data_IF_515127680236
#
_entry.id   IF_515127680236
#
_cell.length_a   1.000
_cell.length_b   1.000
_cell.length_c   1.000
_cell.angle_alpha   90.00
_cell.angle_beta   90.00
_cell.angle_gamma   90.00
#
_symmetry.space_group_name_H-M   'P 1'
#
loop_
_entity.id
_entity.type
_entity.pdbx_description
1 polymer ?
#
# COMPACT_ATOMS: atom_id res chain seq x y z
N UNK A 1 -91.96 31.02 -2.09
CA UNK A 1 -90.87 30.13 -2.33
C UNK A 1 -89.82 30.16 -2.24
N UNK A 2 -88.76 30.13 -1.84
CA UNK A 2 -87.37 29.62 -1.64
C UNK A 2 -86.48 30.22 -0.86
N UNK A 3 -86.65 29.59 0.57
CA UNK A 3 -85.93 30.06 1.98
C UNK A 3 -84.38 29.06 1.51
N UNK A 4 -83.85 29.68 1.42
CA UNK A 4 -82.06 29.34 1.23
C UNK A 4 -81.90 29.36 2.18
N UNK A 5 -81.73 27.73 2.76
CA UNK A 5 -81.48 27.36 4.23
C UNK A 5 -79.82 27.98 4.31
N UNK A 6 -79.64 28.75 5.38
CA UNK A 6 -78.44 29.76 5.78
C UNK A 6 -77.02 28.58 5.81
N UNK A 7 -77.71 27.60 6.61
CA UNK A 7 -76.44 25.89 6.86
C UNK A 7 -76.10 25.45 5.53
N UNK A 8 -76.00 25.51 4.88
CA UNK A 8 -75.37 24.87 3.75
C UNK A 8 -74.59 26.20 3.22
N UNK A 9 -74.23 26.76 2.82
CA UNK A 9 -73.06 28.03 3.02
C UNK A 9 -72.26 27.93 4.06
N UNK A 10 -72.32 27.94 5.03
CA UNK A 10 -71.96 27.77 6.09
C UNK A 10 -70.56 26.36 6.35
N UNK A 11 -71.59 25.27 5.80
CA UNK A 11 -71.23 23.49 5.56
C UNK A 11 -70.38 23.94 4.56
N UNK A 12 -70.45 24.31 3.56
CA UNK A 12 -69.44 24.60 2.20
C UNK A 12 -68.52 25.40 2.35
N UNK A 13 -68.28 26.50 3.49
CA UNK A 13 -67.47 27.18 3.39
C UNK A 13 -66.42 26.14 4.60
N UNK A 14 -66.99 25.56 5.12
CA UNK A 14 -66.05 24.94 6.39
C UNK A 14 -65.35 23.79 5.54
N UNK A 15 -65.66 23.02 4.29
CA UNK A 15 -65.44 22.40 3.98
C UNK A 15 -64.07 23.04 3.11
N UNK A 16 -64.42 23.57 2.29
CA UNK A 16 -63.18 24.36 1.82
C UNK A 16 -62.67 25.16 2.54
N UNK A 17 -62.48 25.49 3.97
CA UNK A 17 -61.15 25.16 5.06
C UNK A 17 -60.54 24.29 5.11
N UNK A 18 -61.35 23.83 5.51
CA UNK A 18 -60.70 22.20 5.63
C UNK A 18 -59.97 21.12 4.48
N UNK A 19 -60.09 21.54 3.55
CA UNK A 19 -59.01 21.08 2.60
C UNK A 19 -58.40 21.69 2.07
N UNK A 20 -57.42 22.18 2.45
CA UNK A 20 -56.31 22.85 2.82
C UNK A 20 -55.20 21.64 3.99
N UNK A 21 -55.89 21.23 4.52
CA UNK A 21 -55.69 20.62 6.03
C UNK A 21 -55.33 19.01 5.72
N UNK A 22 -56.25 19.16 4.59
CA UNK A 22 -55.91 17.06 3.92
C UNK A 22 -54.59 16.77 3.16
N UNK A 23 -54.08 17.95 2.26
CA UNK A 23 -52.98 18.24 1.75
C UNK A 23 -51.91 18.00 2.77
N UNK A 24 -51.36 16.81 3.69
CA UNK A 24 -50.45 16.87 4.48
C UNK A 24 -49.52 16.34 3.13
N UNK A 25 -48.46 16.82 2.65
CA UNK A 25 -47.47 16.40 1.57
C UNK A 25 -46.64 15.03 2.31
N UNK A 26 -47.03 14.52 2.22
CA UNK A 26 -46.15 13.51 2.44
C UNK A 26 -44.35 13.81 2.68
N UNK A 27 -44.29 14.20 3.57
CA UNK A 27 -42.43 14.40 3.04
C UNK A 27 -41.95 13.26 1.96
N UNK A 28 -41.25 13.42 0.84
CA UNK A 28 -40.77 11.94 0.06
C UNK A 28 -39.64 11.70 1.04
N UNK A 29 -40.54 10.00 0.83
CA UNK A 29 -39.19 9.42 1.31
C UNK A 29 -37.36 9.98 0.99
N UNK A 30 -36.28 9.19 1.74
CA UNK A 30 -35.21 9.19 1.27
C UNK A 30 -34.78 7.96 0.85
N UNK A 31 -33.83 7.92 0.12
CA UNK A 31 -32.71 6.75 -0.10
C UNK A 31 -31.16 7.38 0.12
N UNK A 32 -30.92 6.68 0.72
CA UNK A 32 -29.72 6.84 1.31
C UNK A 32 -28.80 6.19 0.47
N UNK A 33 -27.61 6.79 -0.64
CA UNK A 33 -26.90 6.40 -1.47
C UNK A 33 -25.14 6.09 -0.67
N UNK A 34 -24.44 5.15 -1.09
CA UNK A 34 -23.25 4.54 -0.45
C UNK A 34 -22.57 4.13 -1.44
N UNK A 35 -21.21 4.44 -1.35
CA UNK A 35 -20.84 4.13 -2.69
C UNK A 35 -19.42 3.12 -1.96
N UNK A 36 -19.41 1.83 -2.61
CA UNK A 36 -18.33 1.19 -2.90
C UNK A 36 -17.48 0.65 -3.68
N UNK A 37 -16.20 1.43 -3.49
CA UNK A 37 -15.22 1.57 -4.96
C UNK A 37 -13.84 1.27 -4.32
N UNK A 38 -13.46 0.14 -4.89
CA UNK A 38 -12.12 -0.44 -4.89
C UNK A 38 -11.98 -1.78 -3.58
N UNK A 39 -11.30 -2.17 -3.21
CA UNK A 39 -11.02 -3.14 -2.13
C UNK A 39 -12.20 -2.95 -0.98
N UNK A 40 -12.74 -4.18 -0.75
CA UNK A 40 -13.15 -4.22 0.49
C UNK A 40 -12.33 -4.64 1.86
N UNK A 41 -12.00 -3.35 2.59
CA UNK A 41 -11.48 -3.01 3.75
C UNK A 41 -11.62 -2.23 5.06
N UNK A 42 -11.01 -2.16 6.09
CA UNK A 42 -11.82 -1.67 7.30
C UNK A 42 -12.16 -0.59 7.13
N UNK A 43 -11.43 0.85 6.30
CA UNK A 43 -12.09 1.88 5.91
C UNK A 43 -13.61 1.92 5.32
N UNK A 44 -13.83 0.77 4.39
CA UNK A 44 -14.79 0.82 3.49
C UNK A 44 -15.91 0.15 4.66
N UNK A 45 -15.60 -1.00 5.44
CA UNK A 45 -16.54 -1.51 6.60
C UNK A 45 -17.09 -0.10 7.87
N UNK A 46 -16.02 0.97 8.06
CA UNK A 46 -16.46 1.81 8.69
C UNK A 46 -17.49 2.70 7.86
N UNK A 47 -16.96 3.24 7.02
CA UNK A 47 -17.77 4.62 6.08
C UNK A 47 -19.11 3.52 5.94
N UNK A 48 -19.52 2.53 5.42
CA UNK A 48 -20.77 1.70 5.34
C UNK A 48 -21.29 1.59 6.49
N UNK A 49 -20.78 1.01 7.87
CA UNK A 49 -21.15 1.27 9.24
C UNK A 49 -22.14 2.55 9.83
N UNK A 50 -21.43 3.72 8.99
CA UNK A 50 -22.08 5.27 9.48
C UNK A 50 -23.05 5.45 8.70
N UNK A 51 -22.75 4.85 7.28
CA UNK A 51 -23.65 5.25 6.54
C UNK A 51 -25.13 4.74 6.82
N UNK A 52 -25.02 3.53 7.78
CA UNK A 52 -26.29 2.34 7.59
C UNK A 52 -26.98 3.17 9.10
N UNK A 53 -25.95 3.48 10.16
CA UNK A 53 -26.62 4.74 11.13
C UNK A 53 -27.21 5.73 10.92
N UNK A 54 -26.87 6.58 9.19
CA UNK A 54 -27.09 7.77 9.14
C UNK A 54 -28.85 7.31 8.67
N UNK A 55 -28.57 6.33 7.51
CA UNK A 55 -29.99 5.48 6.89
C UNK A 55 -31.06 5.53 8.08
N UNK A 56 -30.73 4.90 9.27
CA UNK A 56 -31.91 4.58 10.41
C UNK A 56 -31.87 6.11 10.98
N UNK A 57 -30.83 6.90 11.37
CA UNK A 57 -31.34 8.62 11.62
C UNK A 57 -32.06 9.44 10.93
N UNK A 58 -32.54 9.23 9.41
CA UNK A 58 -32.99 10.15 8.49
C UNK A 58 -34.22 8.95 7.91
N UNK A 59 -34.70 8.20 8.89
CA UNK A 59 -36.02 6.78 8.50
C UNK A 59 -36.10 7.07 7.05
N UNK A 60 -34.77 6.27 6.27
CA UNK A 60 -34.65 6.39 5.19
C UNK A 60 -35.41 5.54 4.79
N UNK A 61 -36.03 5.69 3.69
CA UNK A 61 -36.96 4.27 2.59
C UNK A 61 -36.24 2.96 2.51
N UNK A 62 -35.02 3.69 1.80
CA UNK A 62 -33.92 2.44 1.20
C UNK A 62 -32.77 2.74 1.29
N UNK A 63 -31.58 2.07 1.67
CA UNK A 63 -30.33 2.13 1.57
C UNK A 63 -29.70 1.94 -0.34
N UNK A 64 -29.37 2.67 -1.00
CA UNK A 64 -28.43 1.78 -2.00
C UNK A 64 -26.52 1.30 -1.82
N UNK A 65 -26.03 0.52 -1.86
CA UNK A 65 -25.10 0.48 -2.10
C UNK A 65 -24.51 -0.08 -3.53
N UNK A 66 -24.03 1.05 -3.96
CA UNK A 66 -23.67 0.96 -6.05
C UNK A 66 -22.10 0.35 -4.98
N UNK A 67 -21.83 -0.63 -5.77
CA UNK A 67 -20.36 -1.32 -5.88
C UNK A 67 -19.81 -1.19 -7.44
N UNK A 68 -18.91 -1.31 -7.27
CA UNK A 68 -17.30 -1.40 -8.17
C UNK A 68 -16.29 -2.22 -7.03
N UNK A 69 -16.48 -3.60 -6.99
CA UNK A 69 -15.21 -4.23 -6.00
C UNK A 69 -13.94 -5.20 -6.42
N UNK A 70 -13.40 -5.19 -6.76
CA UNK A 70 -12.28 -6.79 -6.93
C UNK A 70 -12.25 -7.81 -5.65
N UNK A 71 -13.15 -7.36 -4.53
CA UNK A 71 -13.07 -8.11 -3.41
C UNK A 71 -12.18 -7.46 -1.95
N UNK A 72 -12.07 -8.39 -1.06
CA UNK A 72 -10.90 -7.89 -0.25
C UNK A 72 -11.47 -8.61 0.99
N UNK A 73 -11.28 -8.11 1.97
CA UNK A 73 -11.05 -9.31 3.56
C UNK A 73 -12.08 -9.56 3.97
N UNK A 74 -12.00 -11.45 4.18
CA UNK A 74 -13.08 -11.93 4.27
C UNK A 74 -13.90 -11.38 5.60
N UNK A 75 -13.01 -10.81 6.82
CA UNK A 75 -13.46 -10.32 8.35
C UNK A 75 -14.31 -9.01 7.74
N UNK A 76 -14.02 -7.87 6.91
CA UNK A 76 -14.49 -6.81 6.59
C UNK A 76 -16.13 -7.55 5.92
N UNK A 77 -16.04 -8.12 4.62
CA UNK A 77 -17.07 -8.15 4.11
C UNK A 77 -18.46 -9.25 4.95
N UNK A 78 -17.83 -10.05 5.98
CA UNK A 78 -18.75 -10.63 6.94
C UNK A 78 -19.29 -9.34 8.03
N UNK A 79 -18.43 -8.31 8.31
CA UNK A 79 -19.30 -7.11 9.61
C UNK A 79 -20.04 -6.54 8.53
N UNK A 80 -19.71 -6.25 6.85
CA UNK A 80 -20.69 -5.45 5.92
C UNK A 80 -21.51 -6.60 6.07
N UNK A 81 -21.70 -7.64 5.53
CA UNK A 81 -23.15 -8.74 5.85
C UNK A 81 -24.12 -8.50 7.20
N UNK A 82 -22.95 -8.71 7.42
CA UNK A 82 -24.02 -8.66 9.33
C UNK A 82 -24.66 -7.26 9.72
N UNK A 83 -24.08 -6.10 9.12
CA UNK A 83 -24.70 -4.94 9.13
C UNK A 83 -26.03 -4.74 8.08
N UNK A 84 -26.09 -5.45 6.76
CA UNK A 84 -26.88 -5.58 5.86
C UNK A 84 -28.18 -6.50 6.68
N UNK A 85 -27.89 -7.99 6.95
CA UNK A 85 -28.98 -8.54 7.44
C UNK A 85 -29.41 -8.19 8.73
N UNK A 86 -28.94 -7.24 9.74
CA UNK A 86 -29.79 -6.55 10.77
C UNK A 86 -30.26 -5.19 10.60
N UNK A 87 -30.09 -4.31 9.19
CA UNK A 87 -30.56 -3.28 9.09
C UNK A 87 -31.61 -3.32 8.91
N UNK A 88 -32.51 -2.59 9.57
CA UNK A 88 -33.74 -1.89 9.85
C UNK A 88 -34.49 -1.26 8.22
N UNK A 89 -33.53 -0.85 7.48
CA UNK A 89 -33.83 -0.32 6.26
C UNK A 89 -33.60 -1.51 5.13
N UNK A 90 -34.54 -1.64 4.10
CA UNK A 90 -34.16 -1.93 2.86
C UNK A 90 -32.83 -1.81 2.47
N UNK A 91 -31.98 -3.25 1.67
CA UNK A 91 -30.69 -2.15 0.84
C UNK A 91 -30.33 -3.11 -0.18
N UNK A 92 -30.77 -2.36 -1.26
CA UNK A 92 -30.32 -2.69 -2.74
C UNK A 92 -28.97 -2.83 -3.00
N UNK A 93 -28.15 -3.57 -3.21
CA UNK A 93 -27.24 -3.80 -3.73
C UNK A 93 -26.99 -3.69 -5.38
N UNK A 94 -26.11 -2.33 -5.68
CA UNK A 94 -26.25 -2.26 -7.33
C UNK A 94 -24.68 -2.05 -8.09
N UNK A 95 -24.54 -3.09 -8.80
CA UNK A 95 -23.08 -3.23 -8.82
C UNK A 95 -23.51 -2.09 -10.32
N UNK A 96 -23.08 -1.13 -10.44
CA UNK A 96 -22.88 0.07 -11.39
C UNK A 96 -21.63 1.09 -10.60
N UNK A 97 -21.44 1.79 -12.27
CA UNK A 97 -21.55 1.50 -13.58
C UNK A 97 -21.51 0.83 -14.35
N UNK A 98 -21.76 0.58 -15.92
CA UNK A 98 -21.22 -0.25 -16.94
C UNK A 98 -19.87 -0.23 -16.69
N UNK A 99 -19.15 -1.40 -16.30
CA UNK A 99 -17.77 -1.74 -16.91
C UNK A 99 -17.49 -2.16 -15.41
N UNK A 100 -18.65 -1.81 -14.39
CA UNK A 100 -18.12 -2.35 -12.74
C UNK A 100 -18.34 -3.56 -12.62
N UNK A 101 -17.89 -4.23 -11.30
CA UNK A 101 -17.96 -5.20 -10.62
C UNK A 101 -18.42 -5.65 -9.68
N UNK A 102 -18.48 -7.18 -9.17
CA UNK A 102 -19.00 -7.17 -7.67
C UNK A 102 -18.12 -8.58 -7.67
N UNK A 103 -16.61 -8.48 -7.61
CA UNK A 103 -15.99 -9.90 -7.58
C UNK A 103 -15.98 -10.36 -6.28
N UNK A 104 -15.79 -11.43 -5.94
CA UNK A 104 -15.06 -11.81 -4.55
C UNK A 104 -15.74 -11.55 -3.35
N UNK A 105 -15.52 -10.73 -2.19
CA UNK A 105 -16.51 -10.19 -1.18
C UNK A 105 -17.27 -9.31 -1.66
N UNK A 106 -17.68 -8.83 -3.32
CA UNK A 106 -18.66 -8.16 -3.65
C UNK A 106 -20.10 -9.04 -3.81
N UNK A 107 -19.82 -10.35 -4.48
CA UNK A 107 -20.35 -11.37 -4.76
C UNK A 107 -21.42 -11.85 -3.42
N UNK A 108 -20.53 -11.48 -2.08
CA UNK A 108 -21.60 -11.95 -0.93
C UNK A 108 -22.12 -10.84 -0.37
N UNK A 109 -21.35 -9.95 -0.54
CA UNK A 109 -22.12 -8.50 -0.18
C UNK A 109 -23.56 -8.28 -0.98
N UNK A 110 -23.88 -8.56 -2.21
CA UNK A 110 -24.49 -8.27 -3.26
C UNK A 110 -25.87 -9.39 -3.02
N UNK A 111 -25.57 -10.74 -2.75
CA UNK A 111 -25.85 -11.87 -2.44
C UNK A 111 -26.80 -11.66 -1.04
N UNK A 112 -26.41 -10.97 -0.24
CA UNK A 112 -26.75 -10.57 1.15
C UNK A 112 -28.15 -9.58 1.03
N UNK A 113 -27.92 -8.73 -0.01
CA UNK A 113 -28.74 -7.37 0.08
C UNK A 113 -29.92 -8.00 -0.17
N UNK A 114 -31.06 -6.96 -0.24
CA UNK A 114 -32.59 -6.97 -0.14
C UNK A 114 -33.15 -7.21 -1.87
N UNK A 115 -32.69 -6.34 -2.14
CA UNK A 115 -32.53 -6.53 -3.57
C UNK A 115 -31.14 -6.29 -4.13
N UNK A 116 -30.78 -7.29 -5.16
CA UNK A 116 -29.59 -7.48 -5.88
C UNK A 116 -30.38 -7.06 -7.34
N UNK A 117 -29.42 -5.85 -7.88
CA UNK A 117 -28.82 -5.15 -9.47
C UNK A 117 -27.61 -5.04 -9.98
N UNK A 118 -28.33 -5.34 -11.59
CA UNK A 118 -26.68 -5.00 -11.88
C UNK A 118 -27.14 -3.95 -13.19
N UNK A 119 -25.82 -2.91 -13.86
CA UNK A 119 -26.12 -2.29 -14.47
C UNK A 119 -25.29 -3.28 -16.11
N UNK A 120 -25.98 -2.81 -17.24
CA UNK A 120 -25.91 -3.51 -18.27
C UNK A 120 -23.93 -3.12 -18.69
N UNK A 121 -23.36 -4.32 -19.15
CA UNK A 121 -22.11 -4.63 -19.08
C UNK A 121 -21.03 -4.59 -17.64
N UNK A 122 -21.66 -5.26 -16.60
CA UNK A 122 -20.88 -5.36 -15.47
C UNK A 122 -21.27 -6.99 -15.10
N UNK A 123 -20.08 -7.25 -14.30
CA UNK A 123 -20.13 -8.71 -13.73
C UNK A 123 -19.67 -9.22 -12.43
N UNK A 124 -20.26 -10.29 -11.78
CA UNK A 124 -20.42 -10.63 -10.72
C UNK A 124 -19.90 -12.10 -10.54
N UNK A 125 -18.78 -12.78 -9.33
CA UNK A 125 -18.78 -13.93 -9.31
C UNK A 125 -16.89 -13.75 -8.97
N UNK A 126 -16.66 -14.89 -9.10
CA UNK A 126 -14.92 -15.14 -8.86
C UNK A 126 -15.20 -15.46 -7.20
N UNK A 127 -15.55 -16.31 -6.21
CA UNK A 127 -15.84 -15.73 -5.06
C UNK A 127 -15.00 -16.94 -4.27
N UNK A 128 -14.05 -17.71 -5.00
CA UNK A 128 -13.38 -18.11 -4.38
C UNK A 128 -12.07 -17.71 -3.06
N UNK A 129 -12.59 -18.58 -1.95
CA UNK A 129 -11.15 -17.76 -0.76
C UNK A 129 -9.89 -17.84 -1.24
N UNK A 130 -8.91 -17.36 -1.18
CA UNK A 130 -7.68 -17.52 -1.24
C UNK A 130 -7.19 -17.42 0.08
N UNK A 131 -6.15 -18.16 0.38
CA UNK A 131 -5.46 -17.98 1.46
C UNK A 131 -4.17 -16.59 1.71
N UNK A 132 -4.28 -15.92 2.49
CA UNK A 132 -3.49 -14.84 2.17
C UNK A 132 -2.21 -15.41 3.06
N UNK A 133 -0.94 -15.61 2.44
CA UNK A 133 -0.13 -16.08 3.38
C UNK A 133 1.05 -17.56 2.58
N UNK A 134 0.25 -18.14 1.50
CA UNK A 134 0.65 -19.17 1.22
C UNK A 134 1.52 -18.68 -0.17
N UNK A 135 2.83 -19.64 -0.55
CA UNK A 135 3.72 -18.97 -1.51
C UNK A 135 3.49 -18.98 -3.32
N UNK A 136 3.52 -18.02 -3.93
CA UNK A 136 3.19 -18.28 -5.31
C UNK A 136 3.61 -19.63 -6.09
N UNK A 137 2.68 -20.61 -6.22
CA UNK A 137 3.28 -21.86 -6.52
C UNK A 137 2.53 -22.87 -6.35
N UNK A 138 2.17 -22.82 -5.16
CA UNK A 138 0.81 -24.07 -4.78
C UNK A 138 -0.67 -23.63 -5.20
N UNK A 139 -1.06 -23.15 -5.84
CA UNK A 139 -2.67 -23.02 -6.34
C UNK A 139 -2.20 -22.91 -7.87
N UNK A 140 -2.53 -23.68 -8.31
CA UNK A 140 -2.57 -23.93 -9.79
C UNK A 140 -2.42 -23.62 -10.78
N UNK A 141 -1.12 -24.75 -11.32
CA UNK A 141 -0.82 -25.08 -12.71
C UNK A 141 -1.29 -26.67 -13.18
N UNK A 142 -2.66 -26.71 -13.27
CA UNK A 142 -2.84 -27.83 -14.49
C UNK A 142 -2.51 -27.55 -15.89
N UNK A 143 -1.11 -28.15 -15.47
CA UNK A 143 -0.59 -27.91 -17.20
C UNK A 143 -0.25 -29.27 -17.31
N UNK A 144 -1.27 -30.21 -18.47
CA UNK A 144 -1.08 -31.35 -19.15
C UNK A 144 0.80 -31.40 -18.86
N UNK A 145 1.01 -32.87 -18.47
CA UNK A 145 2.26 -33.16 -19.03
C UNK A 145 2.14 -34.71 -19.15
N UNK A 146 2.52 -34.91 -20.61
CA UNK A 146 2.55 -35.94 -21.29
C UNK A 146 3.94 -37.25 -20.89
N UNK A 147 3.42 -38.34 -20.74
CA UNK A 147 3.96 -39.29 -20.61
C UNK A 147 5.36 -39.61 -20.08
N UNK A 148 5.63 -40.55 -18.76
CA UNK A 148 5.76 -41.78 -18.80
C UNK A 148 6.33 -42.33 -17.55
N UNK A 149 5.36 -43.17 -16.49
CA UNK A 149 6.51 -44.57 -16.35
C UNK A 149 7.13 -45.01 -15.62
N UNK A 150 6.77 -45.97 -14.29
CA UNK A 150 5.66 -46.79 -13.70
C UNK A 150 5.98 -46.65 -12.54
N UNK A 151 4.36 -47.45 -11.85
CA UNK A 151 4.30 -48.44 -10.59
C UNK A 151 4.02 -47.76 -9.38
N UNK A 152 2.86 -48.08 -8.64
CA UNK A 152 2.76 -48.55 -7.30
C UNK A 152 1.92 -47.71 -6.56
N UNK A 153 0.50 -47.39 -6.16
CA UNK A 153 -0.20 -47.54 -5.40
C UNK A 153 -0.12 -46.45 -4.17
N UNK A 154 -0.82 -44.94 -4.25
CA UNK A 154 -2.04 -44.81 -3.08
C UNK A 154 -2.47 -43.93 -3.75
N UNK A 155 -3.84 -43.83 -4.75
CA UNK A 155 -4.87 -42.52 -5.17
C UNK A 155 -5.21 -42.16 -3.47
N UNK A 156 -4.74 -40.86 -3.39
CA UNK A 156 -4.97 -39.36 -2.63
C UNK A 156 -4.49 -38.50 -3.29
N UNK A 157 -5.20 -37.43 -4.20
CA UNK A 157 -4.58 -35.76 -4.55
C UNK A 157 -5.02 -35.71 -2.93
N UNK A 158 -3.77 -35.33 -2.12
CA UNK A 158 -3.70 -34.71 -1.15
C UNK A 158 -4.70 -33.21 -1.31
N UNK A 159 -5.94 -32.67 -1.32
CA UNK A 159 -6.46 -31.86 -1.11
C UNK A 159 -5.97 -31.32 0.07
N UNK A 160 -4.57 -30.19 0.81
CA UNK A 160 -4.66 -30.24 1.67
C UNK A 160 -6.00 -29.79 3.14
N UNK A 161 -5.99 -30.33 3.78
CA UNK A 161 -7.64 -30.38 4.58
C UNK A 161 -7.85 -29.02 4.91
N UNK A 162 -6.86 -28.12 4.90
CA UNK A 162 -7.16 -26.54 5.26
C UNK A 162 -7.89 -26.20 4.24
N UNK A 163 -7.40 -25.81 2.91
CA UNK A 163 -8.29 -25.42 1.74
C UNK A 163 -9.59 -25.92 1.74
N UNK A 164 -9.77 -27.25 1.85
CA UNK A 164 -11.64 -27.55 1.59
C UNK A 164 -11.86 -27.33 2.46
N UNK A 165 -11.12 -27.05 3.79
CA UNK A 165 -12.24 -26.70 4.73
C UNK A 165 -12.60 -25.00 4.45
N UNK A 166 -11.67 -24.20 4.18
CA UNK A 166 -12.05 -22.92 3.94
C UNK A 166 -13.09 -22.70 2.32
N UNK A 167 -12.90 -23.99 1.47
CA UNK A 167 -13.56 -23.69 0.47
C UNK A 167 -14.99 -23.94 0.89
N UNK A 168 -15.41 -25.18 1.57
CA UNK A 168 -16.56 -25.81 1.57
C UNK A 168 -17.62 -24.60 3.04
N UNK A 169 -16.44 -24.06 3.88
CA UNK A 169 -17.31 -22.64 4.81
C UNK A 169 -17.86 -21.67 4.22
N UNK A 170 -16.93 -21.08 2.87
CA UNK A 170 -17.43 -20.43 1.94
C UNK A 170 -18.55 -20.59 0.88
N UNK A 171 -18.67 -22.04 0.55
CA UNK A 171 -19.76 -22.19 -0.20
C UNK A 171 -21.14 -22.33 0.65
N UNK A 172 -20.81 -22.97 2.21
CA UNK A 172 -21.83 -23.11 3.01
C UNK A 172 -22.26 -21.43 3.18
N UNK A 173 -21.77 -20.74 3.93
CA UNK A 173 -21.95 -19.16 3.80
C UNK A 173 -22.70 -18.53 2.23
N UNK A 174 -22.06 -18.90 1.55
CA UNK A 174 -22.74 -18.21 -0.02
C UNK A 174 -24.32 -18.75 0.34
N UNK A 175 -24.51 -20.45 0.15
CA UNK A 175 -25.37 -20.83 -0.21
C UNK A 175 -26.91 -20.16 1.02
N UNK A 176 -26.02 -20.19 2.38
CA UNK A 176 -26.93 -19.58 3.22
C UNK A 176 -27.56 -18.08 2.68
N UNK A 177 -26.77 -17.49 1.86
CA UNK A 177 -27.11 -16.14 1.69
C UNK A 177 -28.21 -16.20 1.01
N UNK A 178 -27.68 -17.26 -0.33
CA UNK A 178 -28.39 -17.27 -1.50
C UNK A 178 -30.42 -18.06 -1.37
N UNK A 179 -30.11 -18.66 -0.11
CA UNK A 179 -31.51 -19.36 0.75
C UNK A 179 -31.97 -18.15 1.15
N UNK A 180 -31.97 -17.73 2.06
CA UNK A 180 -32.19 -16.03 2.95
C UNK A 180 -33.17 -15.54 1.89
N UNK A 181 -32.41 -15.02 0.48
CA UNK A 181 -32.34 -14.23 -0.23
C UNK A 181 -33.35 -14.58 -1.41
N UNK A 182 -33.62 -16.12 -1.44
CA UNK A 182 -34.61 -16.54 -2.98
C UNK A 182 -33.33 -16.71 -4.18
N UNK A 183 -32.34 -16.96 -4.11
CA UNK A 183 -31.57 -16.39 -5.12
C UNK A 183 -31.00 -17.65 -5.49
N UNK A 184 -30.11 -17.68 -6.55
CA UNK A 184 -29.92 -19.68 -6.86
C UNK A 184 -28.40 -19.78 -6.08
N UNK A 185 -28.40 -21.07 -5.30
CA UNK A 185 -27.57 -21.62 -4.49
C UNK A 185 -26.62 -22.05 -4.95
N UNK A 186 -26.98 -22.90 -6.31
CA UNK A 186 -26.16 -23.59 -6.79
C UNK A 186 -25.35 -23.45 -7.68
N UNK A 187 -25.73 -21.91 -8.48
CA UNK A 187 -24.60 -20.86 -8.88
C UNK A 187 -23.77 -20.40 -7.68
N UNK A 188 -24.59 -19.74 -6.90
CA UNK A 188 -23.84 -19.04 -5.82
C UNK A 188 -22.19 -20.16 -5.26
N UNK A 189 -22.51 -21.91 -5.18
CA UNK A 189 -21.57 -22.91 -4.91
C UNK A 189 -20.42 -22.99 -6.07
N UNK A 190 -20.89 -22.58 -7.80
CA UNK A 190 -20.23 -22.48 -8.36
C UNK A 190 -19.53 -21.43 -8.76
N UNK A 191 -19.47 -20.42 -8.09
CA UNK A 191 -18.94 -18.62 -7.86
C UNK A 191 -17.84 -19.21 -6.98
N UNK A 192 -18.02 -20.28 -6.00
CA UNK A 192 -16.47 -20.37 -5.39
C UNK A 192 -16.04 -21.38 -5.40
N UNK A 193 -16.18 -22.86 -5.31
CA UNK A 193 -15.38 -24.11 -6.13
C UNK A 193 -14.99 -23.72 -7.62
N UNK A 194 -15.76 -22.85 -8.55
CA UNK A 194 -15.30 -23.34 -9.91
C UNK A 194 -14.96 -21.80 -10.30
N UNK A 195 -14.74 -20.48 -8.80
CA UNK A 195 -14.04 -19.08 -9.42
C UNK A 195 -15.30 -18.42 -10.87
N UNK A 196 -16.51 -19.48 -10.41
CA UNK A 196 -17.54 -18.84 -12.14
C UNK A 196 -17.51 -17.47 -11.83
N UNK A 197 -18.21 -16.63 -13.30
CA UNK A 197 -18.57 -15.43 -13.40
C UNK A 197 -19.60 -15.35 -14.49
N UNK A 198 -20.82 -14.31 -14.20
CA UNK A 198 -21.62 -14.06 -14.67
C UNK A 198 -21.88 -12.66 -15.06
N UNK A 199 -22.02 -12.23 -16.47
CA UNK A 199 -22.76 -10.84 -17.08
C UNK A 199 -23.95 -11.11 -16.56
N UNK A 200 -24.04 -9.15 -16.21
CA UNK A 200 -26.12 -8.95 -15.90
C UNK A 200 -26.85 -9.73 -16.54
N UNK A 201 -26.72 -10.14 -17.59
CA UNK A 201 -28.05 -10.42 -18.59
C UNK A 201 -28.00 -12.30 -18.15
N UNK A 202 -27.29 -13.21 -18.15
CA UNK A 202 -27.04 -14.57 -17.34
C UNK A 202 -26.98 -14.89 -15.49
N UNK A 203 -26.64 -13.39 -14.98
CA UNK A 203 -27.36 -13.30 -13.49
C UNK A 203 -28.51 -13.41 -13.36
N UNK A 204 -29.07 -12.36 -14.15
CA UNK A 204 -30.81 -12.22 -13.97
C UNK A 204 -31.74 -13.58 -14.88
N UNK A 205 -30.89 -14.17 -15.62
CA UNK A 205 -31.55 -15.23 -16.01
C UNK A 205 -31.49 -16.76 -15.22
N UNK A 206 -30.43 -16.72 -14.44
CA UNK A 206 -30.19 -17.73 -13.59
C UNK A 206 -30.51 -17.41 -11.88
N UNK A 207 -31.53 -16.44 -11.67
CA UNK A 207 -31.99 -16.17 -10.55
C UNK A 207 -30.77 -15.46 -9.47
N UNK A 208 -29.93 -15.17 -9.87
CA UNK A 208 -28.66 -14.31 -9.33
C UNK A 208 -29.19 -13.05 -8.87
N UNK A 209 -29.44 -12.30 -9.99
CA UNK A 209 -30.35 -10.95 -9.16
C UNK A 209 -31.82 -10.71 -9.92
N UNK A 210 -31.83 -9.60 -8.92
CA UNK A 210 -33.37 -9.75 -9.28
C UNK A 210 -34.06 -8.50 -10.70
N UNK A 211 -32.67 -7.69 -10.75
CA UNK A 211 -33.18 -6.74 -12.15
C UNK A 211 -31.59 -6.48 -12.97
N UNK A 212 -32.28 -5.84 -13.84
CA UNK A 212 -30.72 -4.53 -14.18
C UNK A 212 -31.69 -3.38 -14.56
N UNK A 213 -30.74 -2.41 -14.28
CA UNK A 213 -30.50 -0.86 -14.47
C UNK A 213 -29.69 0.05 -14.73
N UNK A 214 -29.85 0.69 -15.57
CA UNK A 214 -28.64 1.31 -16.20
C UNK A 214 -28.32 2.63 -15.68
N UNK A 215 -29.15 3.09 -14.28
CA UNK A 215 -29.01 4.05 -13.67
C UNK A 215 -29.34 3.78 -12.29
N UNK A 216 -29.20 5.03 -11.56
CA UNK A 216 -29.91 4.94 -9.67
C UNK A 216 -31.58 5.52 -10.13
N UNK A 217 -31.98 6.54 -10.70
CA UNK A 217 -33.38 6.63 -11.16
C UNK A 217 -33.92 5.41 -11.48
N UNK A 218 -33.77 4.67 -12.66
CA UNK A 218 -33.56 3.48 -13.34
C UNK A 218 -34.32 2.53 -12.22
N UNK A 219 -33.28 2.38 -11.44
CA UNK A 219 -33.40 1.24 -10.16
C UNK A 219 -34.49 1.59 -9.59
N UNK A 220 -34.71 2.69 -8.98
CA UNK A 220 -35.49 3.46 -8.04
C UNK A 220 -37.19 3.17 -8.43
N UNK A 221 -37.49 3.40 -10.20
CA UNK A 221 -38.03 3.43 -10.52
C UNK A 221 -38.75 1.75 -11.14
N UNK A 222 -38.04 0.86 -11.12
CA UNK A 222 -38.05 -0.79 -11.24
C UNK A 222 -38.28 -1.21 -9.53
N UNK A 223 -37.83 -0.38 -8.75
CA UNK A 223 -38.23 -1.63 -7.45
C UNK A 223 -38.99 -0.74 -6.82
N UNK A 224 -39.93 0.24 -7.22
CA UNK A 224 -41.03 0.77 -6.45
C UNK A 224 -42.51 0.14 -6.45
N UNK A 225 -42.60 -0.49 -5.50
CA UNK A 225 -43.98 -1.53 -5.13
C UNK A 225 -43.32 -3.09 -4.85
N UNK A 226 -42.25 -3.19 -5.08
CA UNK A 226 -41.36 -4.21 -4.78
C UNK A 226 -41.43 -4.53 -3.26
N UNK A 227 -41.71 -5.57 -2.89
CA UNK A 227 -42.45 -6.34 -1.37
C UNK A 227 -40.81 -6.89 -0.82
N UNK A 228 -40.16 -6.60 -0.10
CA UNK A 228 -39.21 -7.08 0.38
C UNK A 228 -39.20 -7.72 1.68
N UNK A 229 -38.88 -8.94 2.47
CA UNK A 229 -38.37 -9.11 3.75
C UNK A 229 -37.34 -8.53 4.63
N UNK A 230 -37.56 -7.60 5.59
CA UNK A 230 -36.55 -7.15 6.88
C UNK A 230 -37.26 -7.47 8.02
N UNK A 231 -36.31 -7.88 8.79
CA UNK A 231 -36.41 -8.61 10.09
C UNK A 231 -37.46 -9.07 10.17
N UNK A 232 -38.02 -10.50 8.94
CA UNK A 232 -38.80 -11.31 8.83
C UNK A 232 -40.44 -10.46 8.87
N UNK A 233 -40.34 -9.43 8.89
CA UNK A 233 -41.99 -8.90 8.16
C UNK A 233 -41.29 -8.35 6.67
N UNK A 234 -42.57 -8.13 5.83
CA UNK A 234 -42.83 -8.08 4.61
C UNK A 234 -43.13 -6.56 4.24
N UNK A 235 -41.86 -5.76 3.74
CA UNK A 235 -42.05 -4.06 3.65
C UNK A 235 -42.18 -4.18 1.89
N UNK A 236 -43.74 -2.74 1.87
CA UNK A 236 -43.20 -2.34 0.59
C UNK A 236 -42.41 -1.28 0.17
N UNK A 237 -41.43 -1.34 -1.08
CA UNK A 237 -40.81 -0.41 -0.93
C UNK A 237 -41.98 0.92 -1.82
N UNK A 238 -41.81 2.11 -1.55
CA UNK A 238 -42.26 3.34 -2.02
C UNK A 238 -40.93 4.14 -2.03
N UNK A 239 -40.37 4.15 -3.48
CA UNK A 239 -39.16 4.60 -3.69
C UNK A 239 -39.58 5.41 -5.09
N UNK A 240 -40.64 6.05 -5.69
CA UNK A 240 -41.47 6.83 -6.49
C UNK A 240 -41.01 8.26 -6.14
N UNK A 241 -40.42 8.90 -6.59
CA UNK A 241 -40.34 10.72 -6.23
C UNK A 241 -39.35 10.59 -4.76
N UNK A 242 -38.82 9.62 -4.70
CA UNK A 242 -37.72 9.93 -3.62
C UNK A 242 -36.94 10.57 -3.16
N UNK A 243 -36.42 11.02 -2.41
CA UNK A 243 -34.83 12.16 -2.49
C UNK A 243 -33.91 11.22 -2.41
N UNK A 244 -33.14 11.67 -3.15
CA UNK A 244 -31.45 10.68 -3.08
C UNK A 244 -30.44 11.47 -2.21
N UNK A 245 -30.11 10.82 -1.35
CA UNK A 245 -29.36 12.16 -0.16
C UNK A 245 -27.67 10.62 -0.35
N UNK A 246 -27.24 11.15 -1.46
CA UNK A 246 -25.46 10.84 -1.42
C UNK A 246 -24.51 11.12 0.01
N UNK A 247 -24.68 9.72 0.51
CA UNK A 247 -23.39 9.85 2.04
C UNK A 247 -22.08 9.78 1.59
N UNK A 248 -21.44 10.78 1.03
CA UNK A 248 -20.07 10.77 -0.06
C UNK A 248 -18.91 10.14 1.82
N UNK A 249 -17.81 9.44 1.05
CA UNK A 249 -16.74 9.00 2.20
C UNK A 249 -16.28 10.63 2.56
N UNK A 250 -15.96 10.66 3.77
CA UNK A 250 -15.37 11.56 4.60
C UNK A 250 -13.54 12.15 4.29
N UNK A 251 -13.26 13.02 5.12
CA UNK A 251 -11.54 13.17 5.08
C UNK A 251 -11.14 11.75 5.89
N UNK A 252 -11.61 11.05 6.88
CA UNK A 252 -11.40 10.16 7.89
C UNK A 252 -11.37 8.57 6.82
N UNK A 253 -12.66 7.88 6.48
CA UNK A 253 -12.66 7.60 5.20
C UNK A 253 -11.49 7.57 4.55
N UNK A 254 -11.33 8.85 3.72
CA UNK A 254 -10.16 8.69 3.21
C UNK A 254 -8.52 8.71 3.49
N UNK A 255 -8.45 9.19 4.71
CA UNK A 255 -6.82 8.95 5.45
C UNK A 255 -7.23 7.53 5.64
N UNK A 256 -8.24 7.10 6.59
CA UNK A 256 -7.98 5.17 7.07
C UNK A 256 -7.79 4.89 5.64
N UNK A 257 -8.47 4.92 4.17
CA UNK A 257 -8.25 4.16 3.09
C UNK A 257 -6.55 4.09 2.35
N UNK A 258 -6.20 5.50 2.98
CA UNK A 258 -4.71 6.18 2.34
C UNK A 258 -3.98 5.33 2.99
N UNK A 259 -4.08 5.24 4.56
CA UNK A 259 -3.22 4.65 5.23
C UNK A 259 -2.84 2.75 5.28
N UNK A 260 -4.61 1.73 4.93
CA UNK A 260 -4.53 0.72 4.94
C UNK A 260 -3.72 0.40 3.40
N UNK A 261 -3.69 1.20 2.41
CA UNK A 261 -3.08 1.11 1.27
C UNK A 261 -1.85 0.30 1.62
N UNK A 262 -1.21 -0.74 0.54
CA UNK A 262 -0.64 -1.85 1.06
C UNK A 262 1.11 -0.66 0.53
N UNK A 263 0.90 0.05 -0.79
CA UNK A 263 2.19 0.46 -0.87
C UNK A 263 2.60 2.08 -0.54
N UNK A 264 1.07 2.85 0.25
CA UNK A 264 1.83 3.68 1.37
C UNK A 264 2.23 3.27 2.82
N UNK A 265 1.66 1.91 3.09
CA UNK A 265 2.23 1.48 4.20
C UNK A 265 3.62 0.92 4.09
N UNK A 266 3.70 0.48 3.20
CA UNK A 266 5.55 0.32 2.63
C UNK A 266 6.43 1.40 2.35
N UNK A 267 5.82 2.59 1.75
CA UNK A 267 6.58 3.98 1.76
C UNK A 267 6.78 4.23 2.99
N UNK A 268 5.68 4.53 3.95
CA UNK A 268 5.92 4.94 5.34
C UNK A 268 6.48 4.23 6.34
N UNK A 269 6.62 2.92 5.86
CA UNK A 269 7.91 2.26 6.65
C UNK A 269 9.19 2.14 6.15
N UNK A 270 9.53 2.26 4.82
CA UNK A 270 10.72 2.92 4.24
C UNK A 270 10.92 3.90 5.23
N UNK A 271 10.36 5.39 4.79
CA UNK A 271 11.05 6.57 5.49
C UNK A 271 10.82 6.29 6.78
N UNK A 272 10.26 5.44 7.58
CA UNK A 272 10.27 5.50 9.15
C UNK A 272 11.95 4.84 9.55
N UNK A 273 11.76 4.14 8.76
CA UNK A 273 13.61 3.32 8.88
C UNK A 273 14.16 4.42 8.68
N UNK A 274 14.16 4.59 7.45
CA UNK A 274 15.59 5.61 7.01
C UNK A 274 15.68 6.73 7.30
N UNK A 275 14.56 7.49 8.55
CA UNK A 275 14.49 8.53 9.26
C UNK A 275 15.26 8.46 10.49
N UNK A 276 14.77 7.33 10.87
CA UNK A 276 15.24 6.65 12.15
C UNK A 276 17.08 6.54 11.91
N UNK A 277 17.44 5.91 10.85
CA UNK A 277 18.49 5.79 10.67
C UNK A 277 19.88 6.62 10.75
N UNK A 278 18.61 8.13 10.20
CA UNK A 278 19.75 9.31 9.77
C UNK A 278 19.73 10.43 11.18
N UNK A 279 18.51 9.96 12.05
CA UNK A 279 18.77 10.71 13.67
C UNK A 279 19.91 9.64 13.97
N UNK A 280 20.26 8.54 14.15
CA UNK A 280 20.85 7.81 15.03
C UNK A 280 22.79 8.35 14.36
N UNK A 281 22.82 8.42 12.89
CA UNK A 281 23.81 8.76 12.42
C UNK A 281 24.31 10.17 12.35
N UNK A 282 23.13 11.05 12.90
CA UNK A 282 23.58 12.92 12.65
C UNK A 282 22.99 13.15 14.44
N UNK A 283 23.21 13.03 15.51
CA UNK A 283 22.99 13.10 17.18
C UNK A 283 23.05 14.26 17.48
N UNK A 284 21.69 14.89 17.41
CA UNK A 284 20.72 16.43 17.44
C UNK A 284 20.11 16.53 16.67
N UNK A 285 19.19 15.66 15.76
CA UNK A 285 18.19 16.00 14.76
C UNK A 285 17.32 15.25 15.35
N UNK A 286 16.39 16.27 15.97
CA UNK A 286 15.11 15.16 16.52
C UNK A 286 14.11 15.41 15.76
N UNK A 287 13.76 15.92 14.62
CA UNK A 287 13.07 15.97 13.42
C UNK A 287 12.63 14.64 12.77
N UNK A 288 13.53 14.19 12.34
CA UNK A 288 13.91 13.02 11.63
C UNK A 288 13.81 11.88 12.59
N UNK A 289 13.48 11.65 13.50
CA UNK A 289 13.44 10.58 14.64
C UNK A 289 11.84 10.83 14.79
N UNK A 290 11.76 11.93 14.80
CA UNK A 290 9.51 11.93 15.37
C UNK A 290 8.90 12.05 13.95
N UNK A 291 9.46 12.12 13.12
CA UNK A 291 8.78 11.72 11.69
C UNK A 291 9.06 10.35 11.61
N UNK A 292 9.59 9.59 11.85
CA UNK A 292 10.40 8.35 11.64
C UNK A 292 9.68 7.51 12.73
N UNK A 293 9.52 7.82 14.15
CA UNK A 293 8.65 7.00 14.62
C UNK A 293 7.43 6.75 14.66
N UNK A 294 6.32 8.02 13.93
CA UNK A 294 4.88 8.44 13.47
C UNK A 294 4.86 7.35 12.27
N UNK A 295 5.71 7.72 10.92
CA UNK A 295 5.87 6.97 9.71
C UNK A 295 5.67 5.24 10.52
N UNK A 296 6.81 4.79 11.42
CA UNK A 296 6.68 3.71 11.59
C UNK A 296 4.91 2.76 12.15
N UNK A 297 4.90 4.09 13.38
CA UNK A 297 3.45 3.83 14.21
C UNK A 297 2.76 3.73 13.05
N UNK A 298 2.63 4.18 12.03
CA UNK A 298 1.37 3.88 10.89
C UNK A 298 1.18 2.87 10.03
N UNK A 299 2.98 2.63 9.66
CA UNK A 299 3.05 1.31 8.89
C UNK A 299 2.14 0.22 9.55
N UNK A 300 2.78 0.18 10.62
CA UNK A 300 2.36 -1.22 12.02
C UNK A 300 0.88 -1.15 12.03
N UNK A 301 0.29 -0.21 12.24
CA UNK A 301 -0.99 -0.11 12.28
C UNK A 301 -1.74 -0.61 11.03
N UNK A 302 -1.04 0.30 9.84
CA UNK A 302 -1.31 -0.91 8.42
C UNK A 302 -1.37 -2.17 8.64
N UNK A 303 -0.04 -2.61 8.84
CA UNK A 303 -0.02 -3.88 8.93
C UNK A 303 -0.25 -5.18 9.91
N UNK A 304 -0.94 -4.50 11.06
CA UNK A 304 -2.26 -4.89 11.74
C UNK A 304 -3.29 -5.61 11.29
N UNK A 305 -3.67 -4.62 9.71
CA UNK A 305 -4.65 -5.31 9.24
C UNK A 305 -4.43 -5.79 7.60
N UNK A 306 -3.22 -5.38 7.12
CA UNK A 306 -2.69 -6.29 6.11
C UNK A 306 -2.49 -7.35 6.83
N UNK A 307 -2.55 -8.59 5.28
CA UNK A 307 -2.12 -9.94 5.65
C UNK A 307 -0.54 -9.68 5.55
N UNK A 308 -0.03 -9.32 6.55
CA UNK A 308 1.67 -9.59 6.24
C UNK A 308 2.67 -10.95 6.62
N UNK A 309 3.52 -11.01 5.54
CA UNK A 309 4.28 -12.11 5.69
C UNK A 309 5.44 -11.87 6.25
N UNK A 310 5.46 -12.44 8.21
CA UNK A 310 6.70 -12.07 8.72
C UNK A 310 7.90 -12.44 8.38
N UNK A 311 7.83 -13.48 7.49
CA UNK A 311 9.42 -13.97 7.25
C UNK A 311 9.83 -13.02 6.24
N UNK A 312 9.18 -12.03 5.29
CA UNK A 312 9.58 -10.99 3.85
C UNK A 312 9.76 -9.83 4.49
N UNK A 313 9.04 -9.84 6.14
CA UNK A 313 9.33 -8.45 6.89
C UNK A 313 10.84 -8.50 7.61
N UNK A 314 11.31 -9.95 7.82
CA UNK A 314 12.06 -10.22 8.48
C UNK A 314 12.99 -9.89 7.73
N UNK A 315 13.11 -10.46 6.55
CA UNK A 315 14.14 -10.41 5.82
C UNK A 315 14.54 -9.39 4.90
N UNK A 316 13.49 -8.76 4.57
CA UNK A 316 13.53 -6.82 4.52
C UNK A 316 14.41 -6.23 5.31
N UNK A 317 13.87 -6.08 6.89
CA UNK A 317 14.76 -5.69 7.67
C UNK A 317 16.42 -6.08 8.06
N UNK A 318 16.84 -7.11 7.92
CA UNK A 318 18.17 -8.08 7.70
C UNK A 318 18.78 -7.31 6.48
N UNK A 319 17.75 -7.18 5.33
CA UNK A 319 18.39 -6.62 4.25
C UNK A 319 18.83 -4.68 4.25
N UNK A 320 18.08 -4.14 4.31
CA UNK A 320 18.20 -2.86 5.38
C UNK A 320 19.26 -3.13 6.06
N UNK A 321 19.33 -4.05 7.46
CA UNK A 321 20.56 -3.69 8.47
C UNK A 321 22.01 -4.08 7.44
N UNK A 322 22.06 -5.03 6.71
CA UNK A 322 22.94 -5.53 6.28
C UNK A 322 24.01 -4.63 5.19
N UNK A 323 22.99 -3.75 4.28
CA UNK A 323 23.34 -2.54 3.56
C UNK A 323 23.22 -1.27 4.43
N UNK A 324 23.09 -1.18 5.84
CA UNK A 324 23.66 -0.27 6.84
C UNK A 324 25.00 -0.12 7.43
N UNK A 325 25.15 -1.47 7.48
CA UNK A 325 26.30 -2.41 8.51
C UNK A 325 27.89 -2.66 7.39
N UNK A 326 27.59 -2.83 6.03
CA UNK A 326 28.17 -2.19 4.97
C UNK A 326 28.99 -0.55 4.86
N UNK A 327 28.30 0.10 5.36
CA UNK A 327 28.61 1.67 5.62
C UNK A 327 29.62 2.17 7.20
N UNK A 328 29.43 1.15 8.03
CA UNK A 328 30.46 1.00 9.44
C UNK A 328 31.21 0.03 9.24
N UNK A 329 31.02 -1.23 8.37
CA UNK A 329 32.17 -2.02 8.08
C UNK A 329 32.51 -2.53 6.58
N UNK A 330 33.45 -1.52 6.08
CA UNK A 330 33.30 -1.82 4.49
C UNK A 330 33.59 -3.02 4.37
N UNK A 331 33.16 -4.08 3.80
CA UNK A 331 33.28 -5.50 3.45
C UNK A 331 33.56 -5.73 1.84
N UNK A 332 34.39 -4.46 1.08
CA UNK A 332 34.04 -5.09 -0.42
C UNK A 332 32.60 -5.18 -1.22
N UNK A 333 31.88 -4.50 -0.31
CA UNK A 333 30.34 -4.96 -0.98
C UNK A 333 29.31 -6.04 -1.01
N UNK A 334 30.20 -7.33 -0.28
CA UNK A 334 29.20 -8.49 -0.10
C UNK A 334 28.51 -7.89 0.97
N UNK A 335 28.78 -7.36 2.35
CA UNK A 335 26.93 -6.93 3.20
C UNK A 335 26.04 -6.47 2.01
N UNK A 336 26.62 -5.18 1.51
CA UNK A 336 25.84 -4.16 0.54
C UNK A 336 24.93 -4.84 -0.35
N UNK A 337 25.75 -6.22 -1.20
CA UNK A 337 24.87 -6.38 -2.41
C UNK A 337 23.91 -7.29 -2.12
N UNK A 338 24.26 -8.55 -0.72
CA UNK A 338 23.31 -9.67 0.09
C UNK A 338 22.35 -8.73 0.62
N UNK A 339 22.67 -7.67 1.44
CA UNK A 339 21.68 -6.75 1.72
C UNK A 339 20.20 -6.92 1.25
N UNK A 340 21.04 -5.93 -0.03
CA UNK A 340 20.00 -5.68 -1.76
C UNK A 340 19.09 -6.95 -2.02
N UNK A 341 20.02 -8.21 -2.03
CA UNK A 341 19.09 -9.33 -2.60
C UNK A 341 18.14 -9.66 -0.98
N UNK A 342 18.42 -9.39 -0.39
CA UNK A 342 17.51 -9.82 0.95
C UNK A 342 16.37 -8.74 0.69
N UNK A 343 16.53 -7.29 0.77
CA UNK A 343 15.78 -6.20 0.97
C UNK A 343 14.30 -6.56 -0.49
N UNK A 344 14.93 -7.01 -1.45
CA UNK A 344 13.92 -7.27 -2.43
C UNK A 344 13.40 -8.01 -2.34
N UNK A 345 14.09 -9.77 -1.89
CA UNK A 345 13.23 -10.72 -1.70
C UNK A 345 12.14 -10.66 -0.85
N UNK A 346 12.79 -9.63 0.51
CA UNK A 346 11.74 -9.42 1.33
C UNK A 346 10.60 -8.66 1.54
N UNK A 347 10.62 -7.37 0.40
CA UNK A 347 9.91 -6.79 -0.01
C UNK A 347 8.67 -7.54 -1.05
N UNK A 348 9.60 -8.36 -1.80
CA UNK A 348 8.54 -9.40 -2.58
C UNK A 348 7.29 -10.36 -2.13
N UNK A 349 8.15 -10.93 -0.99
CA UNK A 349 7.22 -11.42 0.09
C UNK A 349 6.46 -10.57 1.31
N UNK A 350 7.09 -9.73 0.87
CA UNK A 350 6.06 -8.76 2.49
C UNK A 350 4.37 -9.06 2.65
N UNK A 351 4.12 -8.66 1.36
CA UNK A 351 3.09 -8.82 1.18
C UNK A 351 2.04 -9.50 0.07
N UNK A 352 1.05 -10.47 0.56
CA UNK A 352 0.87 -11.23 -0.41
C UNK A 352 -0.08 -10.65 -1.60
N UNK A 353 -0.22 -11.56 -2.86
CA UNK A 353 -0.15 -10.76 -3.66
C UNK A 353 -1.75 -11.58 -4.39
N UNK A 354 -2.76 -12.48 -3.62
CA UNK A 354 -3.45 -13.45 -3.75
C UNK A 354 -4.93 -12.97 -4.13
N UNK A 355 -4.84 -11.81 -3.75
CA UNK A 355 -5.87 -10.58 -3.80
C UNK A 355 -5.93 -9.39 -4.52
N UNK A 356 -6.07 -9.51 -5.55
CA UNK A 356 -5.79 -7.98 -6.73
C UNK A 356 -6.08 -6.75 -5.61
N UNK A 357 -5.18 -5.67 -5.48
CA UNK A 357 -5.01 -4.64 -4.76
C UNK A 357 -4.83 -4.49 -3.18
N UNK A 358 -3.95 -5.69 -2.58
CA UNK A 358 -3.56 -6.01 -1.66
C UNK A 358 -2.13 -5.97 -1.36
N UNK A 359 -1.23 -6.34 -3.08
CA UNK A 359 0.26 -6.18 -2.86
C UNK A 359 1.33 -4.89 -2.72
N UNK A 360 2.03 -4.78 -2.59
CA UNK A 360 2.93 -3.62 -2.88
C UNK A 360 2.75 -3.43 -4.64
N UNK A 361 3.21 -2.66 -4.92
CA UNK A 361 3.43 -2.63 -6.26
C UNK A 361 4.80 -3.18 -6.87
N UNK A 362 5.17 -4.00 -7.74
CA UNK A 362 6.73 -4.28 -8.26
C UNK A 362 7.30 -3.12 -8.92
N UNK A 363 6.56 -1.86 -9.70
CA UNK A 363 7.63 -0.87 -9.52
C UNK A 363 7.77 0.12 -8.68
N UNK A 364 7.36 0.05 -7.61
CA UNK A 364 7.71 0.79 -6.31
C UNK A 364 8.63 -0.04 -5.74
N UNK A 365 8.62 -1.39 -5.83
CA UNK A 365 10.07 -2.20 -5.27
C UNK A 365 10.98 -2.01 -6.01
N UNK A 366 11.31 -2.07 -7.15
CA UNK A 366 12.07 -2.06 -7.93
C UNK A 366 12.43 -0.27 -8.21
N UNK A 367 11.77 0.33 -7.78
CA UNK A 367 12.38 2.05 -8.16
C UNK A 367 12.71 2.25 -6.22
N UNK A 368 12.35 1.38 -5.45
CA UNK A 368 13.59 1.79 -3.97
C UNK A 368 14.54 0.80 -4.38
N UNK A 369 14.51 -0.12 -4.35
CA UNK A 369 15.96 -0.86 -5.15
C UNK A 369 16.68 -0.57 -5.93
N UNK A 370 16.39 0.23 -6.87
CA UNK A 370 17.55 1.10 -7.98
C UNK A 370 17.66 2.08 -7.28
N UNK A 371 16.86 2.89 -6.67
CA UNK A 371 17.75 4.05 -5.51
C UNK A 371 18.42 3.83 -4.48
N UNK A 372 18.15 2.53 -3.33
CA UNK A 372 19.04 1.69 -2.81
C UNK A 372 20.55 1.31 -3.38
N UNK A 373 20.34 0.64 -4.36
CA UNK A 373 21.53 0.31 -5.21
C UNK A 373 22.49 1.65 -6.01
N UNK A 374 21.78 2.68 -6.28
CA UNK A 374 22.47 3.82 -6.75
C UNK A 374 23.31 4.57 -5.72
N UNK A 375 22.24 4.63 -4.39
CA UNK A 375 23.04 5.01 -3.21
C UNK A 375 24.17 4.19 -3.32
N UNK A 376 24.12 3.31 -2.99
CA UNK A 376 24.91 2.38 -2.34
C UNK A 376 26.35 2.40 -3.33
N UNK A 377 25.95 2.53 -4.87
CA UNK A 377 27.06 2.51 -5.94
C UNK A 377 27.84 3.77 -5.83
N UNK A 378 27.27 4.66 -5.51
CA UNK A 378 28.02 6.53 -5.28
C UNK A 378 28.61 5.76 -3.57
N UNK A 379 28.31 5.45 -2.66
CA UNK A 379 29.09 4.98 -1.21
C UNK A 379 30.47 4.53 -1.63
N UNK A 380 30.44 3.33 -2.64
CA UNK A 380 31.17 2.19 -2.92
C UNK A 380 32.32 3.28 -3.88
N UNK A 381 32.21 4.23 -4.84
CA UNK A 381 32.61 4.48 -5.72
C UNK A 381 33.41 6.10 -5.22
N UNK A 382 33.01 6.31 -4.34
CA UNK A 382 33.60 7.14 -3.38
C UNK A 382 34.72 6.69 -2.42
N UNK A 383 34.18 5.46 -1.57
CA UNK A 383 35.07 4.93 -0.75
C UNK A 383 36.44 4.44 -1.30
N UNK A 384 35.94 3.81 -2.94
CA UNK A 384 37.46 3.29 -3.53
C UNK A 384 38.19 4.54 -4.08
N UNK A 385 37.35 5.54 -4.23
CA UNK A 385 38.01 6.95 -5.07
C UNK A 385 38.86 7.47 -3.95
N UNK A 386 38.49 7.25 -2.24
CA UNK A 386 39.27 7.90 -1.30
C UNK A 386 40.28 7.08 -1.19
N UNK A 387 40.09 5.43 -1.29
CA UNK A 387 41.57 5.22 -0.96
C UNK A 387 42.73 5.48 -2.06
N UNK A 388 41.81 5.37 -3.30
CA UNK A 388 42.86 5.97 -4.59
C UNK A 388 43.52 7.44 -4.26
N UNK A 389 43.12 8.13 -3.48
CA UNK A 389 44.30 9.32 -2.89
C UNK A 389 45.37 8.89 -2.36
N UNK A 390 46.18 9.41 -3.41
CA UNK A 390 47.60 8.97 -2.61
C UNK A 390 47.87 9.72 -1.54
N UNK A 391 48.49 9.34 -0.13
CA UNK A 391 48.27 9.44 1.18
C UNK A 391 49.03 11.03 1.21
N UNK A 392 48.66 12.00 1.24
CA UNK A 392 48.83 13.40 1.32
C UNK A 392 48.76 13.59 2.96
N UNK A 393 49.36 13.08 3.77
CA UNK A 393 49.69 13.50 5.36
C UNK A 393 50.57 12.46 6.00
N UNK A 394 51.80 12.98 6.40
CA UNK A 394 52.40 12.97 7.25
C UNK A 394 53.94 12.51 6.21
N UNK A 395 55.14 12.06 7.18
CA UNK A 395 56.87 12.30 6.56
C UNK A 395 56.96 12.03 5.37
N UNK A 396 55.84 11.12 4.81
CA UNK A 396 56.55 10.81 3.05
C UNK A 396 56.21 12.06 2.22
N UNK A 397 55.62 13.01 2.17
CA UNK A 397 55.53 14.64 1.95
C UNK A 397 56.96 15.28 1.46
N UNK A 398 57.93 14.84 2.56
CA UNK A 398 59.35 15.91 2.30
C UNK A 398 59.76 15.14 1.63
N UNK A 399 59.86 13.82 1.16
CA UNK A 399 60.57 13.31 0.24
C UNK A 399 60.36 13.64 -1.44
N UNK A 400 61.01 14.16 -1.85
CA UNK A 400 60.96 15.05 -3.43
C UNK A 400 60.26 16.45 -3.16
N UNK A 401 60.34 16.76 -2.13
CA UNK A 401 59.94 18.05 -1.88
C UNK A 401 61.15 19.15 -2.19
N UNK A 402 61.29 20.71 -2.28
CA UNK A 402 62.65 21.45 -1.88
C UNK A 402 62.78 22.08 -0.96
N UNK A 403 63.43 22.96 -0.60
CA UNK A 403 63.87 23.69 0.80
C UNK A 403 64.83 24.82 0.55
N UNK A 404 65.34 25.75 1.66
CA UNK A 404 66.11 26.45 1.65
C UNK A 404 67.10 26.10 2.88
N UNK A 405 68.40 26.32 2.56
CA UNK A 405 69.41 26.24 3.81
C UNK A 405 69.71 27.39 4.53
N UNK A 406 69.15 27.07 5.91
CA UNK A 406 69.18 28.06 7.12
C UNK A 406 70.52 28.61 6.84
N UNK A 407 71.91 27.61 7.40
CA UNK A 407 73.06 27.99 8.14
C UNK A 407 74.05 27.35 7.01
N UNK A 408 75.24 27.59 7.16
CA UNK A 408 76.02 27.14 6.45
C UNK A 408 76.33 25.77 6.88
N UNK A 409 76.63 24.11 6.12
CA UNK A 409 76.97 23.36 7.13
C UNK A 409 77.52 22.23 5.76
N UNK A 410 78.51 21.71 6.41
CA UNK A 410 79.60 21.02 5.69
C UNK A 410 78.92 19.42 5.79
N UNK A 411 78.84 18.70 6.94
CA UNK A 411 77.90 17.47 6.95
C UNK A 411 76.31 17.27 7.59
N UNK A 412 75.94 18.30 8.28
CA UNK A 412 74.66 18.44 9.06
C UNK A 412 74.37 19.58 9.33
N UNK A 413 73.15 20.18 9.17
CA UNK A 413 73.05 21.66 9.76
C UNK A 413 71.17 22.15 9.40
N UNK A 414 70.64 22.69 9.01
CA UNK A 414 69.60 23.25 9.48
C UNK A 414 68.34 23.60 8.11
N UNK A 415 67.47 23.20 7.70
CA UNK A 415 67.21 23.87 6.28
C UNK A 415 65.74 23.58 6.68
N UNK A 416 64.89 24.48 5.78
CA UNK A 416 63.45 25.37 5.61
C UNK A 416 62.72 24.65 4.76
N UNK A 417 61.60 23.57 4.84
CA UNK A 417 60.96 23.23 4.08
C UNK A 417 59.31 23.88 4.55
N UNK A 418 58.59 23.86 3.63
CA UNK A 418 57.01 24.09 3.88
C UNK A 418 57.02 25.31 4.75
N UNK A 419 57.75 25.99 5.33
CA UNK A 419 57.90 27.03 6.91
C UNK A 419 58.45 26.13 7.94
N UNK A 420 58.82 25.03 8.12
CA UNK A 420 59.52 24.33 9.60
C UNK A 420 61.03 23.86 9.39
N UNK A 421 61.63 24.13 9.93
CA UNK A 421 63.00 24.12 10.04
C UNK A 421 63.28 22.11 10.57
N UNK A 422 63.63 21.89 9.37
CA UNK A 422 64.36 20.42 9.70
C UNK A 422 65.64 20.13 9.91
N UNK A 423 66.34 19.14 10.15
CA UNK A 423 67.68 18.90 11.03
C UNK A 423 67.82 18.15 9.62
N UNK A 424 69.23 18.28 8.34
CA UNK A 424 69.48 17.80 7.53
C UNK A 424 70.59 17.32 7.34
N UNK A 425 71.01 16.58 6.72
CA UNK A 425 72.37 15.89 6.64
C UNK A 425 72.84 15.85 4.60
N UNK A 426 74.20 15.81 4.15
CA UNK A 426 74.15 16.36 2.75
C UNK A 426 75.68 15.84 2.49
N UNK A 427 75.36 14.91 1.75
CA UNK A 427 77.42 14.66 1.00
C UNK A 427 78.33 15.79 0.50
N UNK A 428 77.62 16.97 0.14
CA UNK A 428 78.36 18.23 -0.39
C UNK A 428 78.06 19.14 0.26
N UNK A 429 78.91 20.26 0.33
CA UNK A 429 78.88 21.64 1.36
C UNK A 429 78.00 22.27 1.01
N UNK A 430 76.68 22.64 1.81
CA UNK A 430 75.49 23.12 1.72
C UNK A 430 76.16 24.86 1.58
N UNK A 431 75.33 25.93 1.36
CA UNK A 431 75.25 27.47 1.80
C UNK A 431 73.80 27.76 1.79
N UNK A 432 74.06 28.45 3.19
CA UNK A 432 72.85 29.57 3.51
C UNK A 432 72.32 30.36 2.23
N UNK A 433 70.86 29.64 1.77
CA UNK A 433 69.97 30.57 0.95
C UNK A 433 70.00 29.46 -0.30
N UNK A 434 70.90 28.44 -0.28
CA UNK A 434 70.70 27.46 -0.92
C UNK A 434 69.54 26.45 -1.22
N UNK A 435 69.15 26.15 -2.44
CA UNK A 435 68.10 25.15 -2.59
C UNK A 435 68.53 23.63 -2.81
N UNK A 436 67.71 23.35 -1.98
CA UNK A 436 67.65 21.60 -2.00
C UNK A 436 66.58 20.93 -2.16
N UNK A 437 66.84 19.76 -2.67
CA UNK A 437 65.62 18.53 -2.74
C UNK A 437 66.32 17.76 -2.03
N UNK A 438 64.81 16.81 -1.16
CA UNK A 438 64.76 16.07 -0.52
C UNK A 438 64.88 14.49 -0.73
N UNK A 439 65.75 13.81 -0.61
CA UNK A 439 66.18 12.54 -1.05
C UNK A 439 65.43 11.38 -0.47
N UNK A 440 66.00 11.37 0.82
CA UNK A 440 64.91 10.27 2.01
C UNK A 440 65.32 11.59 3.00
N UNK A 441 64.58 10.29 4.11
CA UNK A 441 64.28 10.75 5.68
C UNK A 441 64.21 9.19 6.29
N UNK A 442 65.60 9.97 7.46
CA UNK A 442 65.38 8.60 8.28
C UNK A 442 65.36 8.77 9.88
N UNK A 443 64.36 8.53 10.46
CA UNK A 443 63.88 9.64 11.53
C UNK A 443 63.02 11.30 11.29
N UNK A 444 64.20 11.30 11.96
CA UNK A 444 63.80 13.22 12.59
C UNK A 444 65.26 13.97 11.23
N UNK A 445 65.94 13.23 10.83
CA UNK A 445 66.85 13.99 9.68
C UNK A 445 66.36 13.65 8.47
N UNK A 446 66.54 14.49 7.53
CA UNK A 446 66.14 14.76 6.25
C UNK A 446 68.23 14.57 5.27
N UNK A 447 67.45 13.51 4.14
CA UNK A 447 69.06 13.73 3.65
C UNK A 447 68.56 14.53 2.13
N UNK A 448 69.51 15.14 2.28
CA UNK A 448 69.19 16.64 0.98
C UNK A 448 70.38 16.62 0.47
N UNK A 449 70.27 16.91 -1.18
CA UNK A 449 70.96 17.46 -1.91
C UNK A 449 70.54 19.09 -2.70
N UNK A 450 71.90 19.39 -3.55
CA UNK A 450 71.20 20.61 -4.20
C UNK A 450 70.74 20.28 -5.51
N UNK A 451 69.53 21.65 -5.81
CA UNK A 451 68.74 21.32 -6.49
C UNK A 451 69.52 22.09 -7.76
N UNK A 452 69.85 21.64 -8.79
CA UNK A 452 70.26 21.14 -10.12
C UNK A 452 70.37 22.58 -10.59
N UNK A 453 69.54 23.35 -10.72
CA UNK A 453 68.69 24.57 -11.30
C UNK A 453 69.41 25.61 -10.74
N UNK A 454 70.42 25.54 -10.35
CA UNK A 454 70.84 27.00 -9.55
C UNK A 454 71.42 27.63 -10.33
N UNK A 455 72.09 28.97 -10.81
CA UNK A 455 73.12 29.53 -11.78
C UNK A 455 74.14 29.95 -10.61
N UNK A 456 75.21 29.25 -11.02
CA UNK A 456 76.25 29.70 -10.79
C UNK A 456 76.59 31.83 -10.72
N UNK A 457 76.00 32.17 -10.09
CA UNK A 457 76.55 33.95 -10.30
C UNK A 457 77.89 34.02 -9.60
N UNK A 458 78.98 34.56 -10.85
CA UNK A 458 80.31 34.94 -10.12
C UNK A 458 80.34 35.74 -9.61
N UNK A 459 81.02 36.28 -8.39
CA UNK A 459 81.30 37.23 -7.65
C UNK A 459 82.51 38.14 -8.53
N UNK A 460 81.86 39.55 -8.31
CA UNK A 460 82.44 40.55 -8.73
C UNK A 460 83.61 41.23 -7.49
N UNK A 461 85.02 41.27 -7.70
CA UNK A 461 85.82 41.86 -6.83
C UNK A 461 85.10 43.45 -6.34
#
# INVERSE_FOLDING_TARGET
MHGQNPYHFSIILLILFCWPLMLSAQKPGTALWLNIDGAIGPATQDYLQRGFNKAIELNSTVIILQMDTPGGLDASMREIIRSIIASPVPVVGFVSPSGARAASAGTYILYASHIAAMSPATNLGAATPVQIGSMPGSAGKAESGTSQEENEDTKTTAHDPMTSKLVNDAVAYIRGLAQMRGRNADWAEQAVREAASLTAEEALANNVIDLIATSIPDLLSQTDGRTVNVLGNDITLSTAQITIEHFAPDWRTRLLAIITDPNIAYILMLIGIYAIIYEFSNPGAIFPGVVGAVCLVLALFAFQVLPINYAGLALLLVGIAFMLAEVFVPSFGALGIGGMIAFVIGSVMLLDTGVPGYGVSIPLIVTFALLSAAFFLLILGMAVKARQRPVVSGMEQLVHDTGTVIDNFEQEGWVRIHGEQWKARSNTPLKRGEKIHVVAMDGLILYVEPDSDTPHQPRRH
#
